data_IF_476936712690
#
_entry.id   IF_476936712690
#
_cell.length_a   1.000
_cell.length_b   1.000
_cell.length_c   1.000
_cell.angle_alpha   90.00
_cell.angle_beta   90.00
_cell.angle_gamma   90.00
#
_symmetry.space_group_name_H-M   'P 1'
#
loop_
_entity.id
_entity.type
_entity.pdbx_description
1 polymer ?
#
# COMPACT_ATOMS: atom_id res chain seq x y z
N UNK A 1 -21.55 20.55 71.50
CA UNK A 1 -20.40 20.76 70.31
C UNK A 1 -20.97 19.61 69.47
N UNK A 2 -22.16 19.87 68.56
CA UNK A 2 -22.63 18.60 67.82
C UNK A 2 -22.81 19.10 66.03
N UNK A 3 -23.71 20.56 66.06
CA UNK A 3 -23.85 20.35 64.75
C UNK A 3 -23.63 21.26 64.07
N UNK A 4 -22.72 22.59 64.09
CA UNK A 4 -21.65 23.18 63.30
C UNK A 4 -20.43 22.47 63.08
N UNK A 5 -19.57 21.98 63.89
CA UNK A 5 -18.67 20.76 63.38
C UNK A 5 -19.05 20.22 62.46
N UNK A 6 -20.11 19.39 62.29
CA UNK A 6 -20.60 18.37 61.17
C UNK A 6 -20.78 19.17 59.63
N UNK A 7 -21.34 20.58 60.00
CA UNK A 7 -21.62 21.20 58.91
C UNK A 7 -20.57 21.62 58.20
N UNK A 8 -19.53 22.25 59.30
CA UNK A 8 -17.82 22.34 58.51
C UNK A 8 -17.41 21.26 58.11
N UNK A 9 -17.10 20.25 58.48
CA UNK A 9 -16.64 18.79 58.21
C UNK A 9 -17.39 18.35 56.56
N UNK A 10 -18.41 18.25 56.40
CA UNK A 10 -19.68 18.44 55.44
C UNK A 10 -19.29 19.15 54.30
N UNK A 11 -19.03 20.52 54.15
CA UNK A 11 -18.89 21.55 53.78
C UNK A 11 -17.07 21.41 53.01
N UNK A 12 -16.73 20.90 53.38
CA UNK A 12 -15.37 20.53 53.74
C UNK A 12 -14.42 19.68 52.52
N UNK A 13 -15.47 18.41 53.16
CA UNK A 13 -15.62 17.40 51.76
C UNK A 13 -16.20 17.54 50.77
N UNK A 14 -17.02 18.17 50.66
CA UNK A 14 -17.76 18.78 49.35
C UNK A 14 -16.80 19.74 48.82
N UNK A 15 -16.34 20.35 49.07
CA UNK A 15 -15.17 21.50 48.68
C UNK A 15 -13.79 20.71 47.52
N UNK A 16 -13.92 19.67 48.74
CA UNK A 16 -12.25 18.95 48.69
C UNK A 16 -13.12 17.58 47.50
N UNK A 17 -14.29 17.24 47.39
CA UNK A 17 -14.17 16.43 46.08
C UNK A 17 -14.99 17.49 44.66
N UNK A 18 -15.30 18.63 45.24
CA UNK A 18 -15.47 20.01 43.76
C UNK A 18 -13.71 19.99 43.36
N UNK A 19 -12.99 20.10 43.92
CA UNK A 19 -11.31 20.26 43.40
C UNK A 19 -11.14 18.69 43.13
N UNK A 20 -11.91 17.66 43.51
CA UNK A 20 -10.75 16.69 42.79
C UNK A 20 -11.59 16.72 41.32
N UNK A 21 -12.72 16.62 41.20
CA UNK A 21 -13.52 16.64 39.99
C UNK A 21 -12.89 18.22 39.20
N UNK A 22 -12.58 18.94 39.41
CA UNK A 22 -12.02 19.72 38.99
C UNK A 22 -10.69 20.14 38.50
N UNK A 23 -9.87 19.29 38.99
CA UNK A 23 -8.57 18.95 39.02
C UNK A 23 -8.26 17.65 38.15
N UNK A 24 -9.39 16.85 37.93
CA UNK A 24 -9.80 15.78 37.43
C UNK A 24 -9.87 16.54 35.69
N UNK A 25 -9.02 17.63 35.32
CA UNK A 25 -8.37 17.98 34.25
C UNK A 25 -8.74 16.78 33.31
N UNK A 26 -9.11 16.17 32.50
CA UNK A 26 -8.57 15.20 31.12
C UNK A 26 -7.74 14.92 31.10
N UNK A 27 -6.63 14.38 31.50
CA UNK A 27 -5.31 14.16 31.09
C UNK A 27 -5.50 13.64 29.58
N UNK A 28 -5.61 14.51 28.77
CA UNK A 28 -5.59 14.63 27.15
C UNK A 28 -4.35 13.78 26.68
N UNK A 29 -3.43 13.77 27.48
CA UNK A 29 -1.95 13.47 27.55
C UNK A 29 -1.50 11.91 27.47
N UNK A 30 -2.83 11.28 27.17
CA UNK A 30 -2.17 9.57 27.04
C UNK A 30 -3.07 9.32 25.34
N UNK A 31 -2.16 9.83 24.47
CA UNK A 31 -1.59 9.54 23.68
C UNK A 31 -1.36 8.47 23.62
N UNK A 32 -1.56 7.53 23.03
CA UNK A 32 -0.62 6.01 22.88
C UNK A 32 0.25 6.43 21.76
N UNK A 33 1.56 6.17 22.57
CA UNK A 33 2.79 6.22 21.49
C UNK A 33 2.69 5.28 20.61
N UNK A 34 1.98 5.48 19.44
CA UNK A 34 2.01 4.08 18.78
C UNK A 34 3.87 3.73 18.35
N UNK A 35 4.41 4.48 18.08
CA UNK A 35 6.11 4.52 17.97
C UNK A 35 6.67 5.14 19.31
N UNK A 36 7.16 4.71 20.44
CA UNK A 36 8.28 5.29 20.97
C UNK A 36 9.67 5.79 20.34
N UNK A 37 10.48 6.96 20.77
CA UNK A 37 11.51 7.37 20.60
C UNK A 37 11.99 7.43 19.34
N UNK A 38 11.89 8.51 17.81
CA UNK A 38 11.51 8.73 16.59
C UNK A 38 11.93 7.62 16.06
N UNK A 39 11.18 7.24 15.06
CA UNK A 39 11.16 5.92 13.82
C UNK A 39 12.51 6.08 13.06
N UNK A 40 13.62 5.29 12.84
CA UNK A 40 14.92 5.51 12.28
C UNK A 40 14.65 5.17 11.36
N UNK A 41 15.24 5.83 10.35
CA UNK A 41 15.14 5.83 8.42
C UNK A 41 15.36 4.70 8.03
N UNK A 42 16.27 4.00 8.51
CA UNK A 42 16.97 2.46 8.24
C UNK A 42 16.15 2.00 8.79
N UNK A 43 14.69 2.03 9.36
CA UNK A 43 13.72 1.11 10.01
C UNK A 43 12.70 0.80 8.51
N UNK A 44 12.78 1.79 7.85
CA UNK A 44 12.09 2.18 6.17
C UNK A 44 12.66 1.63 4.92
N UNK A 45 14.07 1.31 5.31
CA UNK A 45 14.88 1.46 3.67
C UNK A 45 14.35 0.48 3.21
N UNK A 46 13.85 0.29 2.23
CA UNK A 46 13.58 -1.41 1.16
C UNK A 46 14.91 -1.60 0.62
N UNK A 47 15.81 -1.18 0.90
CA UNK A 47 17.31 -2.15 0.69
C UNK A 47 17.54 -3.29 1.45
N UNK A 48 17.04 -3.18 2.89
CA UNK A 48 16.49 -4.16 3.86
C UNK A 48 15.76 -5.68 3.45
N UNK A 49 15.77 -6.58 3.70
CA UNK A 49 15.68 -7.60 3.17
C UNK A 49 14.17 -8.18 4.61
N UNK A 50 14.62 -7.16 5.35
CA UNK A 50 12.87 -7.84 6.44
C UNK A 50 11.78 -6.46 5.91
N UNK A 51 12.49 -5.27 4.98
CA UNK A 51 11.33 -4.44 5.02
C UNK A 51 10.97 -4.76 3.58
N UNK A 52 11.83 -5.37 2.88
CA UNK A 52 10.91 -5.91 1.16
C UNK A 52 10.11 -6.79 1.61
N UNK A 53 10.52 -7.83 2.69
CA UNK A 53 9.50 -8.98 2.86
C UNK A 53 7.91 -8.54 3.62
N UNK A 54 8.18 -7.51 4.24
CA UNK A 54 7.03 -6.59 4.92
C UNK A 54 6.13 -6.20 3.40
N UNK A 55 6.58 -5.55 3.06
CA UNK A 55 5.76 -4.83 1.64
C UNK A 55 5.36 -5.51 0.90
N UNK A 56 6.04 -6.85 0.57
CA UNK A 56 5.33 -8.43 -0.22
C UNK A 56 4.10 -8.38 0.18
N UNK A 57 4.42 -8.76 1.57
CA UNK A 57 3.74 -9.37 2.76
C UNK A 57 2.45 -8.71 3.37
N UNK A 58 2.26 -7.09 2.83
CA UNK A 58 1.23 -6.31 3.25
C UNK A 58 0.49 -6.11 1.92
N UNK A 59 0.68 -6.18 0.77
CA UNK A 59 0.64 -6.36 -0.33
C UNK A 59 -0.51 -7.28 -0.75
N UNK A 60 0.13 -8.78 -0.50
CA UNK A 60 -0.40 -10.00 -0.41
C UNK A 60 -1.65 -10.17 0.62
N UNK A 61 -1.27 -9.58 1.91
CA UNK A 61 -2.77 -9.68 2.82
C UNK A 61 -3.79 -8.82 2.26
N UNK A 62 -3.17 -7.70 1.28
CA UNK A 62 -4.05 -6.78 1.03
C UNK A 62 -5.58 -7.12 0.10
N UNK A 63 -4.53 -7.98 -0.89
CA UNK A 63 -5.07 -8.94 -2.22
C UNK A 63 -6.08 -9.73 -1.65
N UNK A 64 -5.71 -10.92 -0.54
CA UNK A 64 -6.68 -11.83 -0.10
C UNK A 64 -7.38 -11.03 0.42
N UNK A 65 -7.91 -9.82 0.61
CA UNK A 65 -9.27 -9.25 1.29
C UNK A 65 -10.31 -8.29 0.35
N UNK A 66 -9.74 -8.48 -0.88
CA UNK A 66 -10.36 -8.04 -2.11
C UNK A 66 -12.19 -8.11 -2.01
N UNK A 67 -13.35 -7.40 -2.19
CA UNK A 67 -14.08 -7.95 -2.28
C UNK A 67 -14.97 -7.39 -3.77
N UNK A 68 -15.45 -8.10 -4.71
CA UNK A 68 -15.91 -9.32 -4.42
C UNK A 68 -14.14 -10.01 -4.76
N UNK A 69 -14.10 -12.18 -4.47
CA UNK A 69 -13.30 -12.10 -3.91
C UNK A 69 -12.86 -12.68 -5.71
N UNK A 70 -11.44 -12.21 -6.37
CA UNK A 70 -10.82 -12.46 -7.19
C UNK A 70 -10.23 -13.94 -7.61
N UNK A 71 -10.65 -14.16 -8.27
CA UNK A 71 -10.19 -16.02 -8.59
C UNK A 71 -8.96 -15.99 -9.45
N UNK A 72 -8.58 -14.51 -9.82
CA UNK A 72 -6.97 -14.71 -10.87
C UNK A 72 -5.99 -13.96 -10.11
N UNK A 73 -6.19 -14.09 -8.98
CA UNK A 73 -4.80 -12.72 -8.48
C UNK A 73 -3.92 -13.21 -7.76
N UNK A 74 -3.18 -12.63 -8.99
CA UNK A 74 -1.57 -13.59 -8.95
C UNK A 74 -0.91 -12.92 -7.40
N UNK A 75 -0.11 -13.39 -6.55
CA UNK A 75 0.62 -13.32 -5.55
C UNK A 75 1.93 -12.30 -5.94
N UNK A 76 2.23 -11.46 -5.45
CA UNK A 76 3.48 -10.19 -5.70
C UNK A 76 4.43 -11.16 -4.83
N UNK A 77 5.71 -10.77 -5.63
CA UNK A 77 7.33 -11.33 -5.19
C UNK A 77 7.68 -9.99 -5.02
N UNK A 78 9.26 -10.00 -4.69
CA UNK A 78 10.07 -8.87 -4.60
C UNK A 78 10.72 -8.76 -6.30
N UNK A 79 10.44 -7.66 -7.34
CA UNK A 79 11.42 -7.55 -8.43
C UNK A 79 12.42 -6.24 -8.09
N UNK A 80 13.78 -7.01 -7.97
CA UNK A 80 15.01 -6.00 -7.56
C UNK A 80 15.16 -4.74 -9.06
N UNK A 81 14.59 -4.79 -10.20
CA UNK A 81 14.60 -4.55 -11.14
C UNK A 81 13.79 -3.28 -10.51
N UNK A 82 12.82 -3.34 -10.45
CA UNK A 82 11.30 -1.98 -9.80
C UNK A 82 11.86 -1.67 -8.82
N UNK A 83 12.58 -1.76 -7.86
CA UNK A 83 12.76 -1.40 -7.09
C UNK A 83 14.48 -0.47 -7.03
N UNK A 84 14.83 -0.29 -8.00
CA UNK A 84 16.07 0.02 -8.70
C UNK A 84 15.22 1.49 -9.33
N UNK A 85 14.70 1.53 -9.79
CA UNK A 85 13.41 2.22 -10.63
C UNK A 85 12.70 3.34 -9.79
N UNK A 86 11.87 2.18 -8.80
CA UNK A 86 11.43 3.13 -7.73
C UNK A 86 12.08 4.04 -6.85
N UNK A 87 13.53 3.81 -6.78
CA UNK A 87 14.92 4.43 -5.62
C UNK A 87 14.72 5.23 -6.52
N UNK A 88 14.93 5.27 -7.90
CA UNK A 88 15.46 6.48 -8.50
C UNK A 88 14.69 7.97 -8.70
N UNK A 89 13.34 7.36 -8.87
CA UNK A 89 12.25 8.07 -8.57
C UNK A 89 12.00 8.78 -7.13
N UNK A 90 12.07 7.77 -6.30
CA UNK A 90 12.09 8.77 -4.71
C UNK A 90 12.90 9.48 -4.55
N UNK A 91 14.68 9.44 -5.39
CA UNK A 91 15.31 10.16 -4.75
C UNK A 91 15.42 11.62 -5.73
N UNK A 92 14.72 11.39 -6.61
CA UNK A 92 14.60 12.64 -7.92
C UNK A 92 13.30 14.12 -6.97
N UNK A 93 13.00 13.35 -6.20
CA UNK A 93 11.90 14.45 -5.04
C UNK A 93 11.28 15.10 -5.72
N UNK A 94 10.38 14.53 -6.40
CA UNK A 94 9.04 14.91 -7.32
C UNK A 94 8.24 14.96 -6.24
N UNK A 95 7.30 16.15 -5.71
CA UNK A 95 6.56 16.04 -4.90
C UNK A 95 5.04 15.71 -5.66
N UNK A 96 4.50 14.77 -5.58
CA UNK A 96 3.40 13.80 -5.55
C UNK A 96 3.14 14.33 -7.33
N UNK A 97 4.06 13.82 -7.94
CA UNK A 97 4.50 13.89 -9.71
C UNK A 97 4.93 11.78 -9.91
N UNK A 98 4.22 11.38 -10.89
CA UNK A 98 4.84 10.26 -11.30
C UNK A 98 5.46 10.39 -12.15
N UNK A 99 6.76 8.83 -11.76
CA UNK A 99 7.57 8.92 -12.98
C UNK A 99 7.19 8.98 -14.60
N UNK A 100 7.74 8.97 -15.82
CA UNK A 100 7.40 8.68 -17.05
C UNK A 100 7.15 7.24 -16.99
N UNK A 101 6.56 6.70 -18.00
CA UNK A 101 6.45 4.80 -18.40
C UNK A 101 8.27 4.25 -19.10
N UNK A 102 8.76 5.38 -19.63
CA UNK A 102 10.21 4.25 -19.64
C UNK A 102 11.02 4.83 -18.68
N UNK A 103 10.71 5.53 -17.66
CA UNK A 103 11.53 5.39 -16.20
C UNK A 103 11.43 4.41 -15.57
N UNK A 104 9.90 4.01 -15.47
CA UNK A 104 9.71 2.34 -14.77
C UNK A 104 9.31 0.88 -15.94
N UNK A 105 10.64 1.25 -16.71
CA UNK A 105 10.10 -0.24 -17.51
C UNK A 105 11.28 -1.31 -17.22
N UNK A 106 10.64 -2.47 -16.65
CA UNK A 106 11.77 -3.20 -16.86
C UNK A 106 11.79 -4.54 -17.59
N UNK A 107 12.98 -5.33 -18.20
CA UNK A 107 13.05 -5.74 -18.95
C UNK A 107 12.39 -7.03 -19.46
N UNK A 108 12.04 -7.60 -18.54
CA UNK A 108 10.80 -8.89 -18.27
C UNK A 108 9.45 -8.63 -18.54
N UNK A 109 9.18 -7.63 -18.01
CA UNK A 109 7.55 -7.33 -17.54
C UNK A 109 6.96 -5.59 -18.30
N UNK A 110 7.92 -5.46 -19.29
CA UNK A 110 7.60 -3.99 -19.77
C UNK A 110 7.52 -2.63 -19.04
N UNK A 111 6.54 -1.33 -19.00
CA UNK A 111 6.29 -0.76 -18.23
C UNK A 111 5.74 -1.32 -16.66
N UNK A 112 5.43 -0.45 -15.78
CA UNK A 112 5.32 -0.93 -14.48
C UNK A 112 4.44 0.60 -14.15
N UNK A 113 3.57 0.32 -13.45
CA UNK A 113 2.93 1.17 -12.81
C UNK A 113 3.41 1.37 -11.27
N UNK A 114 2.92 2.86 -10.48
CA UNK A 114 3.26 3.07 -9.52
C UNK A 114 2.52 3.92 -8.62
N UNK A 115 2.50 3.73 -7.17
CA UNK A 115 2.09 4.37 -6.53
C UNK A 115 2.88 5.69 -5.56
N UNK A 116 2.51 6.52 -5.30
CA UNK A 116 3.55 7.67 -4.28
C UNK A 116 3.12 7.87 -2.85
N UNK A 117 3.59 7.81 -1.85
CA UNK A 117 3.01 8.53 -0.58
C UNK A 117 4.21 9.71 -0.25
N UNK A 118 3.49 10.76 0.16
CA UNK A 118 4.45 11.89 0.59
C UNK A 118 3.87 12.04 2.47
N UNK A 119 5.06 12.38 3.30
CA UNK A 119 4.61 12.44 4.11
C UNK A 119 5.77 13.68 4.91
N UNK A 120 5.37 14.39 5.67
CA UNK A 120 6.73 15.61 6.29
C UNK A 120 7.21 14.63 7.63
N UNK A 121 7.11 13.69 7.54
CA UNK A 121 7.46 13.26 9.08
C UNK A 121 8.02 11.85 8.55
N UNK A 122 8.48 10.55 9.06
CA UNK A 122 8.82 9.20 8.80
C UNK A 122 7.89 8.62 9.16
N UNK A 123 7.35 7.95 8.41
CA UNK A 123 5.55 6.95 8.84
C UNK A 123 6.39 5.07 8.33
N UNK A 124 5.73 4.60 9.24
CA UNK A 124 5.74 3.42 8.78
C UNK A 124 5.23 2.95 7.77
N UNK A 125 5.86 1.88 6.76
CA UNK A 125 5.31 1.51 5.46
C UNK A 125 3.83 0.77 5.09
N UNK A 126 3.53 0.52 6.57
CA UNK A 126 1.98 -0.34 6.81
C UNK A 126 1.11 0.82 6.63
N UNK A 127 1.61 2.26 7.25
CA UNK A 127 0.89 3.28 6.77
C UNK A 127 0.26 3.77 5.79
N UNK A 128 1.50 4.03 4.63
CA UNK A 128 1.74 4.29 3.36
C UNK A 128 0.70 3.89 2.22
N UNK A 129 0.94 2.09 2.88
CA UNK A 129 0.52 0.97 2.10
C UNK A 129 -1.03 0.98 2.16
N UNK A 130 -1.44 0.80 3.81
CA UNK A 130 -2.96 1.26 3.97
C UNK A 130 -3.94 2.63 3.75
N UNK A 131 -3.02 3.44 3.21
CA UNK A 131 -3.45 4.47 3.22
C UNK A 131 -4.00 4.34 1.27
N UNK A 132 -2.90 3.56 0.43
CA UNK A 132 -3.49 3.66 -0.35
C UNK A 132 -4.57 2.42 -0.83
N UNK A 133 -4.75 1.47 0.29
CA UNK A 133 -5.71 0.22 0.52
C UNK A 133 -7.21 0.97 0.89
N UNK A 134 -7.29 2.05 1.59
CA UNK A 134 -8.22 2.94 1.91
C UNK A 134 -9.25 3.41 0.39
N UNK A 135 -8.58 3.34 -0.34
CA UNK A 135 -9.29 4.29 -1.24
C UNK A 135 -10.45 3.07 -2.05
N UNK A 136 -10.07 1.75 -1.58
CA UNK A 136 -11.34 0.94 -1.84
C UNK A 136 -12.76 1.34 -1.45
N UNK A 137 -12.67 2.25 -0.38
CA UNK A 137 -14.24 2.55 0.15
C UNK A 137 -14.73 3.74 -0.54
N UNK A 138 -13.87 4.01 -2.07
CA UNK A 138 -14.48 5.18 -3.03
C UNK A 138 -14.71 4.32 -3.87
N UNK A 139 -14.14 2.75 -4.42
CA UNK A 139 -14.08 1.97 -5.47
C UNK A 139 -15.10 0.89 -5.49
N UNK A 140 -16.19 1.40 -6.46
CA UNK A 140 -17.18 0.22 -7.22
C UNK A 140 -16.54 -0.69 -8.44
N UNK A 141 -16.41 -2.06 -7.85
CA UNK A 141 -16.14 -3.37 -8.78
C UNK A 141 -17.31 -3.59 -9.66
N UNK A 142 -16.55 -3.13 -10.94
CA UNK A 142 -17.82 -3.26 -12.55
C UNK A 142 -18.47 -2.12 -12.43
N UNK A 143 -17.88 -0.73 -11.55
CA UNK A 143 -18.77 0.69 -11.83
C UNK A 143 -18.06 1.22 -13.43
N UNK A 144 -18.93 2.11 -13.77
CA UNK A 144 -18.53 2.99 -14.80
C UNK A 144 -17.92 4.46 -14.38
N UNK A 145 -18.07 4.61 -13.28
CA UNK A 145 -17.62 5.70 -12.64
C UNK A 145 -16.53 5.74 -11.37
N UNK A 146 -15.47 4.91 -11.82
CA UNK A 146 -14.50 4.72 -10.79
C UNK A 146 -13.10 6.26 -11.73
N UNK A 147 -12.87 6.89 -10.55
CA UNK A 147 -11.91 8.27 -11.15
C UNK A 147 -10.72 7.45 -10.43
N UNK A 148 -9.54 7.36 -11.32
CA UNK A 148 -8.34 6.81 -11.19
C UNK A 148 -7.45 7.90 -10.22
N UNK A 149 -7.94 9.10 -10.30
CA UNK A 149 -7.21 9.95 -9.72
C UNK A 149 -7.43 9.87 -8.14
N UNK A 150 -8.78 9.42 -7.36
CA UNK A 150 -9.38 8.55 -6.34
C UNK A 150 -9.02 7.44 -5.79
N UNK A 151 -9.02 7.00 -6.63
CA UNK A 151 -9.12 4.61 -6.30
C UNK A 151 -7.71 4.18 -7.35
N UNK A 152 -6.96 5.00 -7.84
CA UNK A 152 -5.71 4.51 -8.48
C UNK A 152 -4.71 3.75 -7.98
N UNK A 153 -4.69 3.93 -6.19
CA UNK A 153 -3.56 3.65 -5.91
C UNK A 153 -3.54 2.21 -5.45
N UNK A 154 -5.16 2.10 -4.68
CA UNK A 154 -6.12 1.30 -4.60
C UNK A 154 -6.39 0.00 -5.36
N UNK A 155 -6.32 1.14 -6.87
CA UNK A 155 -6.75 -0.45 -8.45
C UNK A 155 -5.45 -0.61 -8.61
N UNK A 156 -4.34 -0.44 -8.32
CA UNK A 156 -2.87 -0.65 -8.90
C UNK A 156 -2.79 -1.72 -7.83
N UNK A 157 -2.64 -1.75 -6.16
CA UNK A 157 -2.59 -2.41 -5.40
C UNK A 157 -3.11 -4.12 -5.56
N UNK A 158 -4.22 -3.82 -6.11
CA UNK A 158 -4.91 -4.59 -6.65
C UNK A 158 -5.42 -5.19 -7.83
N UNK A 159 -4.48 -5.05 -8.83
CA UNK A 159 -4.23 -5.35 -10.16
C UNK A 159 -3.69 -6.97 -10.29
N UNK A 160 -4.40 -7.43 -11.04
CA UNK A 160 -4.34 -9.36 -10.79
C UNK A 160 -3.47 -10.11 -11.60
N UNK A 161 -2.58 -8.99 -12.36
CA UNK A 161 -1.58 -9.53 -13.26
C UNK A 161 -0.09 -8.86 -12.45
N UNK A 162 -0.17 -7.56 -12.16
CA UNK A 162 0.78 -7.17 -11.36
C UNK A 162 1.49 -8.32 -9.90
N UNK A 163 2.48 -8.50 -10.56
CA UNK A 163 2.62 -9.77 -9.63
C UNK A 163 4.26 -9.67 -8.81
N UNK A 164 4.76 -8.36 -9.57
CA UNK A 164 6.40 -8.11 -8.91
C UNK A 164 6.56 -6.74 -8.41
N UNK A 165 6.90 -6.35 -7.67
CA UNK A 165 6.97 -4.91 -7.05
C UNK A 165 8.12 -4.54 -6.40
N UNK A 166 8.14 -3.31 -6.26
CA UNK A 166 9.88 -2.81 -5.67
C UNK A 166 9.56 -1.58 -5.65
N UNK A 167 10.00 -1.36 -4.37
CA UNK A 167 10.00 0.10 -3.70
C UNK A 167 11.29 1.00 -3.34
N UNK A 168 10.87 2.38 -3.07
CA UNK A 168 12.43 3.33 -2.54
C UNK A 168 11.59 4.38 -1.66
N UNK A 169 12.82 4.77 -1.23
CA UNK A 169 12.40 5.65 0.10
C UNK A 169 13.68 7.12 -0.19
N UNK A 170 13.29 7.71 0.17
CA UNK A 170 14.16 9.19 0.05
C UNK A 170 13.47 9.94 1.04
N UNK A 171 14.69 10.95 1.46
CA UNK A 171 14.31 12.13 2.34
C UNK A 171 14.61 12.90 1.44
N UNK A 172 13.72 14.06 0.99
CA UNK A 172 14.02 15.29 0.77
C UNK A 172 13.98 16.39 1.09
N UNK A 173 15.59 16.74 1.77
CA UNK A 173 15.62 17.78 2.62
C UNK A 173 15.58 18.79 2.08
N UNK A 174 16.34 19.13 1.18
CA UNK A 174 15.99 20.50 0.35
C UNK A 174 14.75 20.79 -0.38
N UNK A 175 14.10 19.80 -0.49
CA UNK A 175 12.53 20.13 -1.32
C UNK A 175 11.72 21.37 -1.23
N UNK A 176 11.35 21.67 -1.86
CA UNK A 176 10.48 22.80 -1.25
C UNK A 176 8.61 22.56 -1.66
N UNK A 177 8.17 23.24 -0.99
CA UNK A 177 7.86 24.21 -0.07
C UNK A 177 8.84 23.83 1.57
N UNK A 178 8.74 22.43 1.79
CA UNK A 178 9.19 21.94 2.73
C UNK A 178 9.99 20.72 2.90
N UNK A 179 10.68 20.01 4.07
CA UNK A 179 10.96 18.44 3.82
C UNK A 179 10.19 17.97 3.75
N UNK A 180 10.36 16.85 3.05
CA UNK A 180 9.22 15.82 2.70
C UNK A 180 9.86 14.10 2.79
N UNK A 181 9.61 13.32 3.28
CA UNK A 181 9.70 11.65 2.78
C UNK A 181 9.41 11.30 1.86
N UNK A 182 9.33 10.66 0.44
CA UNK A 182 8.88 10.01 -0.72
C UNK A 182 9.15 9.04 -0.72
N UNK A 183 7.85 7.81 -0.63
CA UNK A 183 8.00 6.65 -0.56
C UNK A 183 7.39 6.25 -2.04
N UNK A 184 7.88 5.42 -2.97
CA UNK A 184 7.79 4.86 -4.22
C UNK A 184 7.39 3.79 -4.12
N UNK A 185 6.15 3.24 -5.03
CA UNK A 185 6.33 1.54 -5.32
C UNK A 185 6.11 1.53 -6.82
N UNK A 186 6.95 1.01 -7.30
CA UNK A 186 6.49 0.04 -8.69
C UNK A 186 6.39 -0.71 -8.77
N UNK A 187 5.33 -1.66 -9.77
CA UNK A 187 4.08 -2.76 -9.82
C UNK A 187 3.98 -3.39 -11.41
N UNK A 188 4.70 -4.19 -12.00
CA UNK A 188 5.29 -5.03 -12.73
C UNK A 188 4.02 -5.73 -13.16
N UNK A 189 4.03 -6.49 -14.64
CA UNK A 189 3.59 -5.23 -15.38
C UNK A 189 2.56 -4.50 -14.51
N UNK A 190 2.34 -3.64 -15.67
CA UNK A 190 1.73 -2.25 -15.71
C UNK A 190 0.45 -2.56 -16.27
N UNK A 191 -1.14 -1.91 -15.56
CA UNK A 191 -2.59 -2.07 -15.88
C UNK A 191 -2.33 -1.94 -17.70
N UNK A 192 -2.33 -2.90 -17.88
CA UNK A 192 -2.74 -2.31 -19.78
C UNK A 192 -4.22 -2.69 -19.84
N UNK A 193 -4.85 -1.78 -20.25
CA UNK A 193 -6.36 -1.82 -20.67
C UNK A 193 -5.79 -1.96 -22.46
N UNK A 194 -5.44 -3.62 -22.46
CA UNK A 194 -5.53 -4.27 -23.37
C UNK A 194 -6.72 -5.16 -24.31
N UNK A 195 -8.18 -4.93 -24.91
CA UNK A 195 -8.97 -5.54 -25.13
C UNK A 195 -8.58 -6.73 -25.71
N UNK A 196 -7.24 -7.20 -25.87
CA UNK A 196 -6.62 -8.47 -26.39
C UNK A 196 -6.05 -9.49 -25.15
N UNK A 197 -5.88 -8.79 -24.26
CA UNK A 197 -5.90 -9.76 -23.14
C UNK A 197 -7.49 -10.71 -22.69
N UNK A 198 -7.65 -11.88 -23.08
CA UNK A 198 -8.33 -12.92 -22.71
C UNK A 198 -8.62 -13.18 -21.23
N UNK A 199 -9.18 -12.67 -20.33
CA UNK A 199 -8.87 -13.36 -19.35
C UNK A 199 -9.28 -14.76 -19.15
N UNK A 200 -7.90 -15.65 -19.19
CA UNK A 200 -8.60 -17.16 -18.93
C UNK A 200 -9.31 -17.20 -18.11
N UNK A 201 -10.78 -17.64 -18.08
CA UNK A 201 -11.82 -17.85 -16.95
C UNK A 201 -11.10 -19.43 -16.64
N UNK A 202 -10.53 -19.36 -16.02
CA UNK A 202 -10.07 -20.99 -15.11
C UNK A 202 -11.10 -20.92 -14.53
N UNK A 203 -12.02 -21.96 -15.13
CA UNK A 203 -12.91 -22.87 -14.03
C UNK A 203 -12.24 -23.95 -12.98
N UNK A 204 -12.78 -23.31 -11.53
CA UNK A 204 -11.78 -24.10 -11.25
C UNK A 204 -12.88 -25.12 -11.14
N UNK A 205 -12.06 -26.35 -11.30
CA UNK A 205 -12.80 -27.70 -11.18
C UNK A 205 -12.13 -28.36 -9.97
N UNK A 206 -13.15 -28.29 -9.10
CA UNK A 206 -12.95 -29.24 -7.68
C UNK A 206 -13.00 -30.67 -8.08
N UNK A 207 -12.05 -31.33 -7.68
CA UNK A 207 -11.80 -32.65 -7.97
C UNK A 207 -11.39 -33.25 -5.92
N UNK A 208 -12.41 -33.86 -5.15
CA UNK A 208 -12.47 -34.29 -4.24
C UNK A 208 -11.67 -33.39 -3.15
N UNK A 209 -12.14 -31.93 -2.80
CA UNK A 209 -11.56 -31.34 -1.51
C UNK A 209 -10.40 -31.11 -1.64
N UNK A 210 -9.20 -31.09 -2.57
CA UNK A 210 -8.03 -30.66 -2.52
C UNK A 210 -7.74 -29.64 -3.41
N UNK A 211 -7.56 -28.02 -3.21
CA UNK A 211 -7.28 -27.00 -4.61
C UNK A 211 -5.55 -27.18 -4.58
N UNK A 212 -5.58 -28.64 -5.63
CA UNK A 212 -4.03 -28.30 -6.46
C UNK A 212 -3.93 -27.16 -6.95
N UNK A 213 -3.02 -26.14 -6.87
CA UNK A 213 -2.41 -24.89 -7.42
C UNK A 213 -1.16 -26.16 -8.54
N UNK A 214 -2.26 -26.12 -9.51
CA UNK A 214 -1.57 -26.92 -10.95
C UNK A 214 -0.75 -25.37 -11.26
N UNK A 215 0.77 -25.48 -10.52
CA UNK A 215 1.86 -24.68 -11.12
C UNK A 215 2.12 -24.87 -12.36
N UNK A 216 1.72 -24.52 -13.22
CA UNK A 216 2.25 -24.38 -15.25
C UNK A 216 3.65 -23.85 -14.81
N UNK A 217 4.52 -24.06 -14.51
CA UNK A 217 5.96 -24.52 -14.83
C UNK A 217 5.86 -23.94 -16.46
N UNK A 218 6.82 -22.78 -16.80
CA UNK A 218 7.07 -22.38 -18.15
C UNK A 218 7.18 -23.49 -18.91
N UNK A 219 6.65 -22.99 -20.44
CA UNK A 219 6.90 -24.00 -21.50
C UNK A 219 6.86 -22.76 -22.65
N UNK A 220 8.00 -22.70 -23.18
CA UNK A 220 8.24 -21.81 -24.34
C UNK A 220 7.48 -22.87 -25.51
N UNK A 221 6.72 -22.12 -26.07
CA UNK A 221 6.54 -22.69 -27.64
C UNK A 221 5.98 -21.13 -28.34
N UNK A 222 7.22 -20.72 -29.02
CA UNK A 222 7.13 -19.85 -29.90
C UNK A 222 6.39 -20.52 -31.01
N UNK A 223 5.37 -20.01 -31.59
CA UNK A 223 4.36 -20.25 -32.47
C UNK A 223 4.29 -18.74 -33.20
N UNK A 224 5.33 -18.64 -34.38
CA UNK A 224 5.48 -17.54 -35.32
C UNK A 224 4.44 -17.76 -36.08
N UNK A 225 3.93 -16.71 -36.43
CA UNK A 225 2.59 -16.46 -37.29
C UNK A 225 2.73 -17.05 -38.72
N UNK A 226 2.23 -18.29 -39.17
CA UNK A 226 1.93 -18.57 -40.57
C UNK A 226 1.32 -17.97 -41.43
N UNK A 227 1.81 -16.62 -42.12
CA UNK A 227 0.93 -16.17 -43.37
C UNK A 227 1.88 -15.76 -44.29
N UNK A 228 2.98 -16.63 -45.08
CA UNK A 228 3.21 -16.04 -46.23
C UNK A 228 2.29 -16.99 -47.17
N UNK A 229 1.34 -15.72 -48.09
CA UNK A 229 0.29 -15.69 -49.15
C UNK A 229 1.54 -16.10 -50.31
N UNK A 230 1.36 -17.69 -50.50
CA UNK A 230 1.34 -18.00 -51.95
C UNK A 230 0.09 -17.92 -52.47
N UNK A 231 -0.89 -17.34 -53.46
CA UNK A 231 -0.26 -17.13 -54.85
C UNK A 231 -1.62 -17.04 -55.73
N UNK A 232 -1.35 -15.91 -56.34
CA UNK A 232 -1.82 -16.16 -58.16
C UNK A 232 -1.16 -15.03 -58.68
#
# INVERSE_FOLDING_TARGET
MGSGMRMLVMLALVTALLQIVLSHEWRTDRRPRLFGKRLQLRSLEPARQHIKKRLVQFHNFFRSKVKPPASNMLAMSWSAAAAVDAQRWADSCQLLVHDNDTGRTVQEFGTCGQNIFVATHQVPWFFAVKTWWLEKDNFTYGGSKNDLFVVGHYTQMVWHASHQMGCGLAHCAHAKPKPFYNYVCNYCPMYVFSPSVCVCVCVCVCVFSRCYVNLMSQFWLINLPKNLKKSK
#
